data_IF_152592918042
#
_entry.id   IF_152592918042
#
_cell.length_a   1.000
_cell.length_b   1.000
_cell.length_c   1.000
_cell.angle_alpha   90.00
_cell.angle_beta   90.00
_cell.angle_gamma   90.00
#
_symmetry.space_group_name_H-M   'P 1'
#
loop_
_entity.id
_entity.type
_entity.pdbx_description
1 polymer ?
#
# COMPACT_ATOMS: atom_id res chain seq x y z
N UNK A 1 6.19 -4.90 18.78
CA UNK A 1 5.36 -3.71 18.85
C UNK A 1 4.93 -3.99 17.14
N UNK A 2 3.61 -4.38 17.45
CA UNK A 2 2.62 -3.68 15.71
C UNK A 2 2.32 -2.68 15.96
N UNK A 3 3.27 -1.63 15.17
CA UNK A 3 2.69 -0.22 15.05
C UNK A 3 0.88 0.09 14.96
N UNK A 4 0.31 0.89 15.10
CA UNK A 4 -1.06 1.41 14.91
C UNK A 4 -1.13 1.50 13.29
N UNK A 5 -2.05 1.21 12.47
CA UNK A 5 -2.16 1.64 11.10
C UNK A 5 -3.23 2.65 11.03
N UNK A 6 -2.50 3.73 11.03
CA UNK A 6 -3.54 5.16 10.84
C UNK A 6 -4.07 6.16 9.49
N UNK A 7 -4.80 6.69 9.40
CA UNK A 7 -5.53 7.19 7.73
C UNK A 7 -4.38 7.86 7.28
N UNK A 8 -3.68 7.66 6.28
CA UNK A 8 -2.87 8.45 5.52
C UNK A 8 -1.43 7.83 5.79
N UNK A 9 -1.48 6.50 5.80
CA UNK A 9 0.01 6.21 5.84
C UNK A 9 -0.26 5.30 4.47
N UNK A 10 1.61 5.07 3.71
CA UNK A 10 1.17 5.23 2.35
C UNK A 10 1.29 3.49 2.22
N UNK A 11 0.89 2.89 0.96
CA UNK A 11 0.51 1.48 1.18
C UNK A 11 1.19 0.89 -0.02
N UNK A 12 2.25 -0.45 0.43
CA UNK A 12 3.32 -0.80 -0.49
C UNK A 12 2.82 -2.16 -0.91
N UNK A 13 3.15 -2.37 -2.11
CA UNK A 13 3.33 -4.35 -2.45
C UNK A 13 4.18 -5.55 -2.06
N UNK A 14 5.43 -4.65 -1.90
CA UNK A 14 6.44 -5.56 -1.53
C UNK A 14 7.50 -3.77 -0.51
N UNK A 15 8.42 -4.73 0.28
CA UNK A 15 9.67 -3.67 1.12
C UNK A 15 10.39 -3.23 -0.49
N UNK A 16 10.22 -1.96 -0.67
CA UNK A 16 11.66 -1.59 -1.53
C UNK A 16 10.96 -1.35 -2.59
N UNK A 17 9.40 -1.48 -3.07
CA UNK A 17 8.51 -0.93 -3.97
C UNK A 17 8.25 0.89 -3.86
N UNK A 18 7.62 0.86 -5.18
CA UNK A 18 6.84 2.55 -5.18
C UNK A 18 5.51 2.19 -4.33
N UNK A 19 5.33 3.52 -4.04
CA UNK A 19 4.22 3.41 -2.80
C UNK A 19 2.79 3.51 -4.45
N UNK A 20 1.76 2.67 -3.75
CA UNK A 20 0.64 2.64 -4.68
C UNK A 20 0.11 3.00 -4.33
N UNK A 21 -0.35 3.90 -3.11
CA UNK A 21 -1.53 4.71 -2.63
C UNK A 21 -1.30 5.38 -1.22
N UNK A 22 -2.85 4.95 -0.60
CA UNK A 22 -2.84 5.12 1.20
C UNK A 22 -4.03 4.78 1.72
N UNK A 23 -3.82 4.22 2.91
CA UNK A 23 -5.04 4.18 4.08
C UNK A 23 -5.90 5.27 4.08
N UNK A 24 -7.26 5.21 3.72
CA UNK A 24 -8.05 5.91 3.67
C UNK A 24 -9.11 5.99 5.19
N UNK A 25 -9.10 4.74 5.85
CA UNK A 25 -9.83 3.91 6.81
C UNK A 25 -9.52 2.86 7.50
N UNK A 26 -9.28 2.71 8.90
CA UNK A 26 -9.00 1.83 9.51
C UNK A 26 -10.18 1.84 10.10
N UNK A 27 -11.09 0.09 9.58
CA UNK A 27 -12.52 -0.17 9.88
C UNK A 27 -13.03 -0.24 11.40
N UNK A 28 -13.58 0.17 12.17
CA UNK A 28 -13.51 0.10 13.83
C UNK A 28 -14.57 -1.21 13.79
N UNK A 29 -14.00 -2.15 14.45
CA UNK A 29 -14.97 -3.47 14.87
C UNK A 29 -14.73 -4.20 13.40
N UNK A 30 -14.23 -4.22 12.38
CA UNK A 30 -13.64 -5.48 10.96
C UNK A 30 -12.41 -5.83 10.87
N UNK A 31 -11.81 -6.51 11.30
CA UNK A 31 -10.12 -7.01 10.92
C UNK A 31 -10.15 -6.22 9.15
N UNK A 32 -10.73 -4.92 8.45
CA UNK A 32 -10.41 -4.55 6.93
C UNK A 32 -10.15 -3.12 7.32
N UNK A 33 -9.09 -2.75 6.46
CA UNK A 33 -8.84 -1.61 6.22
C UNK A 33 -9.49 -1.37 4.62
N UNK A 34 -9.66 0.42 4.49
CA UNK A 34 -10.12 1.10 3.32
C UNK A 34 -8.46 1.59 2.94
N UNK A 35 -8.78 1.49 1.65
CA UNK A 35 -7.38 1.91 0.86
C UNK A 35 -7.71 2.43 0.05
N UNK A 36 -6.47 3.28 -0.74
CA UNK A 36 -6.61 3.93 -2.19
C UNK A 36 -5.81 3.45 -2.68
N UNK A 37 -5.78 3.01 -4.20
CA UNK A 37 -4.99 2.74 -4.96
C UNK A 37 -4.51 3.56 -5.97
N UNK A 38 -4.10 4.59 -6.07
CA UNK A 38 -3.86 5.17 -7.41
C UNK A 38 -4.29 4.58 -9.03
N UNK A 39 -5.17 5.44 -9.69
CA UNK A 39 -5.23 5.19 -11.01
C UNK A 39 -6.36 3.90 -10.75
N UNK A 40 -6.84 3.53 -10.03
CA UNK A 40 -8.03 2.57 -9.38
C UNK A 40 -8.96 2.58 -8.73
N UNK A 41 -8.53 3.63 -7.49
CA UNK A 41 -10.13 3.82 -6.67
C UNK A 41 -9.62 3.39 -5.32
N UNK A 42 -10.65 2.70 -4.32
CA UNK A 42 -10.94 2.97 -2.92
C UNK A 42 -10.94 1.12 -3.13
N UNK A 43 -10.40 0.55 -2.17
CA UNK A 43 -10.41 -0.81 -1.87
C UNK A 43 -10.87 -1.08 -0.51
N UNK A 44 -11.20 -2.24 -0.21
CA UNK A 44 -11.41 -2.77 1.26
C UNK A 44 -10.02 -4.53 1.12
N UNK A 45 -8.93 -4.22 2.47
CA UNK A 45 -8.62 -5.13 2.39
C UNK A 45 -8.23 -5.68 3.42
N UNK A 46 -8.42 -7.03 3.91
CA UNK A 46 -8.42 -7.61 5.17
C UNK A 46 -7.19 -7.02 5.75
N UNK A 47 -6.86 -7.24 6.99
CA UNK A 47 -5.74 -6.82 7.90
C UNK A 47 -4.64 -7.99 8.04
N UNK A 48 -5.39 -9.35 7.63
CA UNK A 48 -4.21 -10.17 7.34
C UNK A 48 -3.58 -10.06 6.22
N UNK A 49 -3.94 -9.10 5.27
CA UNK A 49 -3.46 -8.88 3.91
C UNK A 49 -2.23 -8.09 4.28
N UNK A 50 -2.14 -7.25 5.51
CA UNK A 50 -0.66 -6.81 5.37
C UNK A 50 0.23 -7.68 6.58
N UNK A 51 1.10 -7.46 5.39
CA UNK A 51 2.84 -8.32 5.78
C UNK A 51 3.45 -7.41 6.69
N UNK A 52 3.74 -6.29 6.90
CA UNK A 52 4.29 -5.36 7.64
C UNK A 52 4.09 -3.79 7.63
N UNK A 53 4.18 -3.41 8.93
CA UNK A 53 3.77 -1.74 9.31
C UNK A 53 4.92 -0.86 9.99
N UNK A 54 5.46 -0.37 9.11
CA UNK A 54 6.82 0.22 9.62
C UNK A 54 6.63 2.26 9.51
N UNK A 55 7.12 2.97 10.11
CA UNK A 55 7.53 4.33 9.66
C UNK A 55 6.25 5.49 8.73
N UNK A 56 5.12 4.89 9.32
CA UNK A 56 3.50 5.54 8.25
C UNK A 56 3.49 4.84 6.79
N UNK A 57 4.34 3.45 6.85
CA UNK A 57 4.18 2.20 5.57
C UNK A 57 3.24 1.72 6.16
N UNK A 58 2.69 1.05 5.10
CA UNK A 58 1.51 -0.63 5.09
C UNK A 58 2.45 -1.17 4.35
N UNK A 59 2.66 -2.54 3.95
CA UNK A 59 3.43 -3.38 3.53
C UNK A 59 2.13 -4.70 3.19
N UNK A 60 1.64 -4.67 1.78
CA UNK A 60 0.27 -5.52 1.63
C UNK A 60 1.38 -7.01 0.92
N UNK A 61 0.60 -7.73 0.98
CA UNK A 61 1.10 -9.84 0.85
C UNK A 61 0.03 -9.70 -0.71
N UNK A 62 0.68 -9.53 -1.90
CA UNK A 62 -0.49 -9.74 -3.08
C UNK A 62 -1.15 -10.81 -3.00
N UNK A 63 -0.62 -12.53 -2.11
CA UNK A 63 -1.00 -13.58 -2.09
C UNK A 63 -2.63 -13.11 -1.26
N UNK A 64 -2.23 -12.75 -0.53
CA UNK A 64 -3.29 -12.77 0.49
C UNK A 64 -4.39 -11.24 0.35
N UNK A 65 -4.21 -10.50 -0.54
CA UNK A 65 -5.16 -9.61 -1.19
C UNK A 65 -6.23 -10.34 -1.95
N UNK A 66 -7.09 -9.92 -2.33
CA UNK A 66 -8.48 -10.93 -4.00
C UNK A 66 -8.16 -9.69 -5.11
N UNK A 67 -8.50 -10.79 -5.60
CA UNK A 67 -8.07 -10.63 -7.11
C UNK A 67 -8.42 -9.22 -7.61
N UNK A 68 -9.15 -8.42 -7.43
CA UNK A 68 -9.95 -6.96 -7.72
C UNK A 68 -8.24 -6.44 -7.52
N UNK A 69 -7.98 -6.12 -6.34
CA UNK A 69 -6.93 -5.49 -5.86
C UNK A 69 -5.58 -5.90 -6.24
N UNK A 70 -5.05 -6.68 -6.40
CA UNK A 70 -4.13 -7.69 -7.03
C UNK A 70 -3.93 -6.87 -8.77
N UNK A 71 -5.19 -6.90 -9.27
CA UNK A 71 -5.42 -6.03 -10.79
C UNK A 71 -5.31 -4.88 -11.05
N UNK A 72 -5.69 -3.95 -9.49
CA UNK A 72 -5.36 -2.95 -9.48
C UNK A 72 -4.03 -2.08 -9.27
N UNK A 73 -3.53 -2.98 -8.36
CA UNK A 73 -1.83 -3.53 -8.22
C UNK A 73 -1.25 -3.21 -9.37
N UNK A 74 -1.15 -4.21 -9.98
CA UNK A 74 -0.79 -4.52 -11.64
C UNK A 74 -0.61 -3.27 -12.42
N UNK A 75 -2.14 -2.46 -12.62
CA UNK A 75 -2.57 -1.67 -13.14
C UNK A 75 -1.75 -0.29 -12.57
N UNK A 76 -1.25 -0.16 -11.28
CA UNK A 76 -0.64 1.03 -10.91
C UNK A 76 0.63 0.95 -11.22
N UNK A 77 1.52 -0.28 -11.13
CA UNK A 77 2.50 -0.45 -11.38
C UNK A 77 3.15 -0.63 -13.16
N UNK A 78 1.80 -0.66 -14.37
CA UNK A 78 2.34 -0.67 -15.72
C UNK A 78 2.08 0.89 -15.61
N UNK A 79 1.32 1.78 -14.62
CA UNK A 79 1.52 2.77 -15.18
C UNK A 79 2.72 3.90 -14.77
N UNK A 80 3.89 3.20 -14.57
CA UNK A 80 4.60 3.91 -13.95
C UNK A 80 5.81 3.50 -15.69
N UNK A 81 5.84 4.56 -16.27
CA UNK A 81 7.24 5.42 -17.35
C UNK A 81 8.09 4.27 -16.92
N UNK A 82 8.91 2.88 -18.11
CA UNK A 82 10.16 2.57 -17.69
C UNK A 82 11.88 3.32 -17.89
N UNK A 83 10.62 4.52 -18.28
CA UNK A 83 12.25 6.16 -17.89
C UNK A 83 12.34 6.35 -16.19
N UNK A 84 11.20 6.47 -15.58
CA UNK A 84 11.14 6.88 -14.35
C UNK A 84 12.53 6.47 -13.17
N UNK A 85 13.29 7.33 -13.17
CA UNK A 85 14.77 6.89 -12.16
C UNK A 85 14.30 7.78 -10.94
N UNK A 86 13.90 6.87 -9.78
CA UNK A 86 13.61 7.66 -8.79
C UNK A 86 14.96 8.43 -8.31
N UNK A 87 14.38 9.72 -8.03
CA UNK A 87 16.20 10.60 -7.25
C UNK A 87 16.22 9.91 -5.73
N UNK A 88 17.43 9.62 -6.29
CA UNK A 88 18.23 8.61 -4.94
C UNK A 88 17.88 9.88 -3.23
N UNK A 89 17.04 9.06 -2.93
CA UNK A 89 16.77 9.71 -1.59
C UNK A 89 18.47 9.90 -0.71
N UNK A 90 18.75 11.46 -0.66
CA UNK A 90 19.56 11.82 -0.09
C UNK A 90 19.29 11.84 1.40
N UNK A 91 20.40 10.89 2.22
CA UNK A 91 20.19 10.62 2.97
C UNK A 91 21.14 11.73 3.90
N UNK A 92 20.67 13.22 4.15
CA UNK A 92 21.67 14.02 4.82
C UNK A 92 20.38 14.82 5.55
N UNK A 93 20.82 15.08 7.05
CA UNK A 93 21.29 14.23 7.93
C UNK A 93 20.63 14.59 9.70
#
# INVERSE_FOLDING_TARGET
MHEQIEPGFMVFVSDGEEGIGAVREVRHGLPELLIYIENAGDFVVPISAVAAVHSGKVILDPSRVGLRVRRALATARDSEDPSYIAPATDADE
#
